data_IF_503597132948
#
_entry.id   IF_503597132948
#
_cell.length_a   1.000
_cell.length_b   1.000
_cell.length_c   1.000
_cell.angle_alpha   90.00
_cell.angle_beta   90.00
_cell.angle_gamma   90.00
#
_symmetry.space_group_name_H-M   'P 1'
#
loop_
_entity.id
_entity.type
_entity.pdbx_description
1 polymer ?
#
# COMPACT_ATOMS: atom_id res chain seq x y z
N UNK A 1 6.57 11.52 6.82
CA UNK A 1 6.53 9.92 6.67
C UNK A 1 7.14 9.09 6.27
N UNK A 2 7.75 8.20 7.60
CA UNK A 2 8.91 7.28 7.51
C UNK A 2 8.02 6.06 6.51
N UNK A 3 8.63 6.24 5.16
CA UNK A 3 8.06 5.62 4.22
C UNK A 3 8.72 4.46 3.77
N UNK A 4 10.16 4.27 4.65
CA UNK A 4 10.82 2.73 4.76
C UNK A 4 10.22 1.94 5.70
N UNK A 5 9.82 2.04 7.02
CA UNK A 5 8.62 1.55 7.76
C UNK A 5 7.33 0.64 6.99
N UNK A 6 6.63 1.53 6.01
CA UNK A 6 6.13 1.46 5.18
C UNK A 6 6.22 0.04 4.16
N UNK A 7 7.39 0.17 3.04
CA UNK A 7 8.19 -0.97 2.80
C UNK A 7 8.14 -2.15 3.40
N UNK A 8 9.18 -2.01 4.37
CA UNK A 8 9.07 -3.23 5.59
C UNK A 8 7.81 -3.93 5.64
N UNK A 9 6.82 -2.97 6.52
CA UNK A 9 5.33 -3.35 6.68
C UNK A 9 4.83 -4.44 5.33
N UNK A 10 5.34 -3.73 4.30
CA UNK A 10 4.79 -4.06 2.97
C UNK A 10 5.06 -5.30 2.47
N UNK A 11 6.78 -5.83 2.64
CA UNK A 11 7.44 -6.61 2.45
C UNK A 11 6.73 -7.66 3.29
N UNK A 12 6.67 -7.80 4.83
CA UNK A 12 6.42 -8.26 5.79
C UNK A 12 5.16 -9.23 5.42
N UNK A 13 4.27 -9.08 4.36
CA UNK A 13 2.76 -9.33 4.00
C UNK A 13 1.92 -8.44 5.00
N UNK A 14 0.88 -8.25 4.84
CA UNK A 14 -0.05 -7.14 4.94
C UNK A 14 -0.99 -8.35 5.84
N UNK A 15 -2.25 -8.08 6.25
CA UNK A 15 -3.03 -8.59 7.08
C UNK A 15 -3.98 -10.08 6.02
N UNK A 16 -3.87 -10.94 6.53
CA UNK A 16 -4.21 -11.77 6.02
C UNK A 16 -5.54 -12.01 5.05
N UNK A 17 -6.74 -11.42 5.29
CA UNK A 17 -8.10 -10.60 4.86
C UNK A 17 -8.17 -9.38 4.65
N UNK A 18 -8.69 -9.11 3.59
CA UNK A 18 -9.62 -8.11 2.74
C UNK A 18 -10.30 -7.41 3.86
N UNK A 19 -9.94 -6.02 4.76
CA UNK A 19 -10.84 -5.52 5.47
C UNK A 19 -12.36 -5.35 4.85
N UNK A 20 -12.63 -4.91 3.68
CA UNK A 20 -13.96 -4.76 3.00
C UNK A 20 -14.45 -3.14 3.09
N UNK A 21 -13.66 -2.34 3.70
CA UNK A 21 -14.26 -1.32 4.07
C UNK A 21 -14.12 -0.16 2.61
N UNK A 22 -14.67 0.45 2.46
CA UNK A 22 -15.27 1.66 1.57
C UNK A 22 -13.95 2.53 0.96
N UNK A 23 -12.95 2.68 2.41
CA UNK A 23 -11.62 2.95 1.98
C UNK A 23 -10.53 1.88 2.61
N UNK A 24 -10.01 0.96 1.97
CA UNK A 24 -9.24 -0.09 2.32
C UNK A 24 -7.58 0.59 3.61
N UNK A 25 -7.17 -0.55 4.05
CA UNK A 25 -6.33 -0.04 5.09
C UNK A 25 -4.88 -0.14 4.06
N UNK A 26 -4.21 0.63 4.82
CA UNK A 26 -2.32 0.52 4.47
C UNK A 26 -2.19 -0.81 4.36
N UNK A 27 -2.56 -1.62 4.73
CA UNK A 27 -1.99 -3.33 4.93
C UNK A 27 -2.70 -4.23 4.21
N UNK A 28 -4.18 -3.48 3.95
CA UNK A 28 -4.79 -4.28 3.23
C UNK A 28 -4.03 -5.45 1.92
N UNK A 29 -4.41 -6.71 1.56
CA UNK A 29 -3.72 -7.36 0.74
C UNK A 29 -3.87 -6.87 -0.48
N UNK A 30 -5.20 -6.58 -0.87
CA UNK A 30 -5.16 -6.08 -2.06
C UNK A 30 -4.90 -4.29 -2.65
N UNK A 31 -3.98 -3.83 -1.68
CA UNK A 31 -3.36 -2.50 -1.62
C UNK A 31 -2.17 -2.71 -1.76
N UNK A 32 -1.79 -4.13 -1.13
CA UNK A 32 -0.01 -4.12 -1.15
C UNK A 32 0.17 -4.80 -2.74
N UNK A 33 -1.02 -5.87 -3.44
CA UNK A 33 -0.36 -6.20 -4.21
C UNK A 33 -0.73 -4.84 -5.44
N UNK A 34 -1.88 -4.36 -5.55
CA UNK A 34 -1.63 -2.69 -6.10
C UNK A 34 -0.41 -2.12 -6.30
N UNK A 35 -0.02 -2.37 -5.01
CA UNK A 35 1.50 -1.48 -4.90
C UNK A 35 3.11 -1.86 -5.76
N UNK A 36 2.80 -3.24 -5.52
CA UNK A 36 3.53 -3.94 -6.58
C UNK A 36 3.61 -4.16 -7.60
N UNK A 37 1.99 -4.40 -7.96
CA UNK A 37 2.08 -4.59 -9.32
C UNK A 37 2.73 -2.78 -10.17
N UNK A 38 2.59 -2.27 -9.68
CA UNK A 38 2.98 -0.69 -9.95
C UNK A 38 4.38 0.16 -9.78
N UNK A 39 5.29 -1.44 -9.07
CA UNK A 39 6.66 -0.63 -8.70
C UNK A 39 6.15 0.11 -7.73
N UNK A 40 5.40 0.49 -6.87
CA UNK A 40 5.49 1.89 -6.27
C UNK A 40 6.49 1.59 -4.61
N UNK A 41 7.00 0.97 -4.62
CA UNK A 41 8.20 1.20 -3.87
C UNK A 41 9.25 1.20 -4.53
N UNK A 42 9.69 1.41 -5.90
CA UNK A 42 10.76 2.05 -6.45
C UNK A 42 10.19 4.22 -6.77
N UNK A 43 9.18 4.02 -6.60
CA UNK A 43 9.04 5.73 -6.77
C UNK A 43 9.13 6.61 -5.39
N UNK A 44 9.44 7.45 -5.87
CA UNK A 44 9.39 8.90 -4.82
C UNK A 44 8.60 8.80 -3.95
N UNK A 45 8.88 9.42 -2.81
CA UNK A 45 8.03 9.78 -1.55
C UNK A 45 6.51 10.27 -1.93
N UNK A 46 7.02 11.45 -2.65
CA UNK A 46 5.20 12.37 -2.70
C UNK A 46 4.32 11.46 -3.74
N UNK A 47 5.06 10.01 -4.65
CA UNK A 47 4.38 9.64 -5.79
C UNK A 47 4.02 8.60 -4.81
N UNK A 48 4.72 7.77 -4.38
CA UNK A 48 4.15 6.57 -3.41
C UNK A 48 2.95 7.06 -2.35
N UNK A 49 3.04 8.03 -2.10
CA UNK A 49 1.74 8.36 -1.41
C UNK A 49 0.80 8.85 -2.11
N UNK A 50 0.35 9.35 -3.46
CA UNK A 50 -0.63 9.86 -4.36
C UNK A 50 -1.18 7.96 -4.66
N UNK A 51 -0.19 7.32 -5.05
CA UNK A 51 -0.38 6.32 -5.46
C UNK A 51 -1.11 5.32 -4.49
N UNK A 52 -0.39 5.35 -3.02
CA UNK A 52 -1.36 4.92 -1.77
C UNK A 52 -2.87 5.06 -2.05
N UNK A 53 -2.79 6.40 -1.66
CA UNK A 53 -4.32 7.33 -1.58
C UNK A 53 -5.27 6.24 -2.39
N UNK A 54 -4.84 6.28 -4.59
CA UNK A 54 -5.45 5.85 -5.25
C UNK A 54 -5.35 3.98 -5.00
N UNK A 55 -4.73 3.72 -4.52
CA UNK A 55 -4.87 2.24 -4.20
C UNK A 55 -5.74 1.67 -2.83
N UNK A 56 -6.48 2.88 -2.15
CA UNK A 56 -7.16 2.82 -0.70
C UNK A 56 -8.39 2.57 -1.63
N UNK A 57 -8.63 3.69 -2.18
CA UNK A 57 -10.19 3.87 -2.50
C UNK A 57 -10.33 3.09 -3.91
N UNK A 58 -11.37 1.88 -3.58
CA UNK A 58 -11.97 1.14 -4.55
C UNK A 58 -13.29 0.55 -3.91
#
# INVERSE_FOLDING_TARGET
MDMMKMRRKAAKGGKKKCCRSRQRCKLCPVVLKRLEKVHAFDLDDAALEKVWAKARIR
#
